data_IF_105015201820
#
_entry.id   IF_105015201820
#
_cell.length_a   1.000
_cell.length_b   1.000
_cell.length_c   1.000
_cell.angle_alpha   90.00
_cell.angle_beta   90.00
_cell.angle_gamma   90.00
#
_symmetry.space_group_name_H-M   'P 1'
#
loop_
_entity.id
_entity.type
_entity.pdbx_description
1 polymer ?
#
# COMPACT_ATOMS: atom_id res chain seq x y z
N UNK A 1 -14.47 -5.86 -6.16
CA UNK A 1 -13.82 -5.01 -7.13
C UNK A 1 -14.25 -3.75 -6.74
N UNK A 2 -14.12 -3.01 -5.81
CA UNK A 2 -14.53 -2.13 -5.28
C UNK A 2 -13.76 -0.48 -4.84
N UNK A 3 -13.06 -0.39 -5.64
CA UNK A 3 -11.88 0.32 -5.23
C UNK A 3 -12.13 1.70 -6.02
N UNK A 4 -12.69 1.94 -6.83
CA UNK A 4 -13.23 3.07 -7.89
C UNK A 4 -14.00 4.20 -7.57
N UNK A 5 -15.05 4.21 -6.60
CA UNK A 5 -15.98 4.94 -6.14
C UNK A 5 -15.40 6.33 -5.10
N UNK A 6 -14.03 5.91 -4.46
CA UNK A 6 -13.50 6.62 -3.72
C UNK A 6 -11.80 6.59 -3.52
N UNK A 7 -11.16 6.67 -4.13
CA UNK A 7 -9.53 6.23 -3.87
C UNK A 7 -9.51 6.76 -2.34
N UNK A 8 -9.59 7.94 -2.27
CA UNK A 8 -8.94 8.39 -0.52
C UNK A 8 -9.10 8.02 0.70
N UNK A 9 -10.88 7.76 0.15
CA UNK A 9 -11.41 6.49 1.44
C UNK A 9 -10.98 5.01 1.43
N UNK A 10 -10.58 4.58 0.38
CA UNK A 10 -9.49 3.32 0.20
C UNK A 10 -8.29 3.14 0.70
N UNK A 11 -7.49 4.42 0.34
CA UNK A 11 -6.45 4.31 0.97
C UNK A 11 -6.70 4.61 2.75
N UNK A 12 -7.54 5.21 2.75
CA UNK A 12 -7.27 5.26 4.34
C UNK A 12 -8.36 4.25 5.04
N UNK A 13 -8.94 3.21 4.38
CA UNK A 13 -9.48 1.83 4.69
C UNK A 13 -8.14 1.35 4.99
N UNK A 14 -7.33 1.15 4.07
CA UNK A 14 -6.59 0.08 3.82
C UNK A 14 -4.70 0.09 4.68
N UNK A 15 -4.98 1.61 4.96
CA UNK A 15 -3.75 1.99 6.13
C UNK A 15 -4.51 1.63 7.43
N UNK A 16 -5.89 1.80 7.73
CA UNK A 16 -6.27 1.00 9.39
C UNK A 16 -5.97 -0.28 9.32
N UNK A 17 -6.49 -0.38 8.19
CA UNK A 17 -6.14 -2.20 8.11
C UNK A 17 -4.75 -2.99 8.01
N UNK A 18 -4.14 -2.22 7.40
CA UNK A 18 -2.28 -2.49 7.97
C UNK A 18 -2.08 -1.94 9.15
N UNK A 19 -3.12 -1.46 10.08
CA UNK A 19 -2.80 -0.74 11.26
C UNK A 19 -1.86 0.80 11.27
N UNK A 20 -1.43 1.48 10.62
CA UNK A 20 -1.76 2.86 9.98
C UNK A 20 -2.78 4.00 10.79
N UNK A 21 -2.39 5.15 10.71
CA UNK A 21 -3.93 6.40 10.43
C UNK A 21 -4.23 6.24 9.48
N UNK A 22 -5.67 6.61 9.30
CA UNK A 22 -5.93 7.20 8.06
C UNK A 22 -5.51 8.67 7.83
N UNK A 23 -4.40 9.01 8.47
CA UNK A 23 -4.27 10.27 8.06
C UNK A 23 -3.18 10.25 7.08
N UNK A 24 -2.38 9.06 6.89
CA UNK A 24 -1.24 8.93 6.12
C UNK A 24 -1.54 9.17 5.09
N UNK A 25 -1.86 8.62 4.28
CA UNK A 25 -2.98 9.47 2.50
C UNK A 25 -2.66 10.29 2.37
N UNK A 26 -3.43 10.97 3.86
CA UNK A 26 -3.78 12.46 3.60
C UNK A 26 -2.93 13.75 3.70
N UNK A 27 -1.97 13.07 4.53
CA UNK A 27 -0.71 13.76 4.98
C UNK A 27 0.48 13.61 3.79
N UNK A 28 0.20 12.74 3.16
CA UNK A 28 1.45 12.30 2.12
C UNK A 28 0.46 11.58 1.04
N UNK A 29 -0.42 13.21 0.33
CA UNK A 29 -1.52 12.36 -0.93
C UNK A 29 0.04 12.53 -2.00
N UNK A 30 -0.50 11.75 -2.74
CA UNK A 30 0.16 11.62 -4.20
C UNK A 30 0.43 12.73 -4.80
N UNK A 31 1.63 13.04 -5.38
CA UNK A 31 2.06 14.57 -6.20
C UNK A 31 1.02 14.67 -7.33
N UNK A 32 0.33 15.62 -7.30
CA UNK A 32 -0.71 16.35 -8.58
C UNK A 32 0.13 16.67 -9.50
N UNK A 33 1.54 16.60 -9.17
CA UNK A 33 2.49 17.37 -10.58
C UNK A 33 2.95 16.57 -11.37
N UNK A 34 2.68 15.00 -11.38
CA UNK A 34 2.99 14.42 -12.18
C UNK A 34 1.92 12.86 -12.78
N UNK A 35 1.83 12.55 -14.41
CA UNK A 35 1.01 11.83 -14.33
C UNK A 35 0.93 10.12 -13.60
N UNK A 36 -0.11 9.68 -13.73
CA UNK A 36 -0.29 8.92 -12.96
C UNK A 36 0.85 7.33 -12.60
N UNK A 37 1.36 7.52 -14.21
CA UNK A 37 2.33 6.76 -14.05
C UNK A 37 4.18 7.50 -13.93
N UNK A 38 4.68 6.42 -12.68
CA UNK A 38 6.11 6.66 -12.80
C UNK A 38 6.85 8.11 -11.38
N UNK A 39 5.58 8.09 -10.52
CA UNK A 39 5.74 8.78 -9.48
C UNK A 39 5.14 7.88 -8.43
N UNK A 40 6.34 7.63 -7.36
CA UNK A 40 5.74 6.70 -6.00
C UNK A 40 4.85 7.52 -5.32
N UNK A 41 3.79 6.88 -4.88
CA UNK A 41 2.88 7.63 -3.63
C UNK A 41 3.74 7.18 -2.20
N UNK A 42 4.17 8.08 -1.49
CA UNK A 42 5.15 7.74 -0.62
C UNK A 42 4.22 7.17 0.92
N UNK A 43 3.19 7.29 0.96
CA UNK A 43 2.56 6.62 1.77
C UNK A 43 2.12 4.82 1.79
N UNK A 44 2.22 4.33 0.29
CA UNK A 44 1.65 3.11 -0.42
C UNK A 44 2.68 2.59 -0.08
N UNK A 45 4.02 2.90 -0.67
CA UNK A 45 5.77 3.05 -0.79
C UNK A 45 5.91 2.03 0.95
N UNK A 46 5.43 3.17 1.86
CA UNK A 46 5.31 3.34 3.51
C UNK A 46 4.70 1.74 3.80
N UNK A 47 3.65 1.93 2.94
CA UNK A 47 2.64 0.58 3.66
C UNK A 47 3.53 -0.70 3.35
N UNK A 48 3.48 -0.93 1.56
CA UNK A 48 4.51 -1.89 1.16
C UNK A 48 5.53 -2.85 2.01
N UNK A 49 6.63 -1.43 2.63
CA UNK A 49 7.71 -1.63 3.37
C UNK A 49 7.70 -2.09 4.62
N UNK A 50 6.59 -2.35 5.15
CA UNK A 50 6.29 -2.39 6.42
C UNK A 50 5.75 -3.47 6.63
N UNK A 51 4.68 -3.86 4.98
CA UNK A 51 3.85 -5.51 5.20
C UNK A 51 5.33 -6.42 4.68
N UNK A 52 5.82 -6.01 3.92
CA UNK A 52 7.58 -6.53 3.42
C UNK A 52 8.68 -6.96 4.67
N UNK A 53 8.73 -6.22 5.89
CA UNK A 53 9.22 -6.47 6.76
C UNK A 53 8.81 -7.00 7.53
N UNK A 54 7.83 -6.85 7.89
CA UNK A 54 6.79 -7.25 8.98
C UNK A 54 6.43 -9.55 8.23
N UNK A 55 7.39 -9.45 7.18
CA UNK A 55 6.37 -10.74 6.69
C UNK A 55 7.86 -11.77 6.47
N UNK A 56 9.18 -10.70 6.85
CA UNK A 56 10.72 -11.19 6.22
C UNK A 56 10.66 -11.38 4.75
N UNK A 57 9.17 -10.67 3.95
CA UNK A 57 9.86 -10.67 2.51
C UNK A 57 11.07 -10.44 2.03
N UNK A 58 12.10 -11.19 1.06
CA UNK A 58 13.27 -10.30 0.55
C UNK A 58 12.88 -9.13 -0.41
N UNK A 59 13.40 -8.37 -0.72
CA UNK A 59 13.22 -7.17 -1.42
C UNK A 59 13.88 -6.11 -1.01
N UNK A 60 14.01 -4.57 -1.96
CA UNK A 60 15.03 -3.16 -1.22
C UNK A 60 13.63 -2.42 -1.55
N UNK A 61 13.54 -1.30 -0.72
CA UNK A 61 13.01 -0.03 -0.75
C UNK A 61 12.75 0.60 -2.44
N UNK A 62 14.06 0.29 -3.45
CA UNK A 62 13.89 0.73 -5.05
C UNK A 62 12.79 -0.21 -5.60
N UNK A 63 12.94 -1.09 -5.50
CA UNK A 63 11.63 -1.93 -5.83
C UNK A 63 10.17 -1.79 -5.40
N UNK A 64 10.76 -1.66 -4.51
CA UNK A 64 8.83 -1.08 -3.74
C UNK A 64 8.45 0.01 -4.26
N UNK A 65 9.36 1.30 -4.37
CA UNK A 65 9.08 2.23 -5.25
C UNK A 65 8.82 1.93 -6.06
N UNK A 66 10.03 1.28 -7.29
CA UNK A 66 9.21 0.71 -8.79
C UNK A 66 7.85 -0.26 -8.65
N UNK A 67 7.54 -0.64 -7.66
CA UNK A 67 6.49 -1.64 -8.15
C UNK A 67 5.02 -0.53 -8.03
N UNK A 68 5.06 0.52 -7.00
CA UNK A 68 4.31 1.40 -6.55
C UNK A 68 4.03 2.41 -8.16
N UNK A 69 4.81 2.85 -8.63
CA UNK A 69 4.88 3.77 -9.44
C UNK A 69 4.42 2.92 -10.96
N UNK A 70 4.49 2.18 -11.39
CA UNK A 70 4.35 1.17 -12.17
C UNK A 70 2.53 1.23 -12.04
N UNK A 71 2.44 0.20 -10.88
CA UNK A 71 1.07 0.37 -10.49
C UNK A 71 0.51 0.45 -9.31
N UNK A 72 -0.08 1.68 -8.80
CA UNK A 72 -0.25 1.67 -7.41
C UNK A 72 -1.43 0.89 -7.13
N UNK A 73 -2.58 0.77 -8.23
CA UNK A 73 -3.43 0.12 -7.75
C UNK A 73 -3.42 -1.40 -7.61
N UNK A 74 -2.77 -2.41 -8.53
CA UNK A 74 -2.37 -3.63 -8.32
C UNK A 74 -1.62 -3.97 -6.96
N UNK A 75 -0.77 -2.31 -6.15
CA UNK A 75 0.17 -2.86 -5.13
C UNK A 75 -0.50 -2.58 -3.96
N UNK A 76 -1.99 -2.14 -4.01
CA UNK A 76 -2.77 -1.91 -3.16
C UNK A 76 -3.68 -2.93 -2.60
N UNK A 77 -4.21 -3.50 -4.01
CA UNK A 77 -4.97 -4.61 -4.03
C UNK A 77 -4.36 -6.29 -3.63
N UNK A 78 -2.75 -6.13 -3.77
CA UNK A 78 -1.89 -6.89 -3.01
C UNK A 78 -1.65 -7.05 -2.00
N UNK A 79 -1.55 -5.70 -1.22
CA UNK A 79 -1.37 -5.58 0.13
C UNK A 79 -2.51 -5.84 0.82
N UNK A 80 -3.84 -5.72 0.32
CA UNK A 80 -5.32 -6.32 0.48
C UNK A 80 -4.78 -7.99 0.69
N UNK A 81 -4.76 -8.41 -0.06
CA UNK A 81 -4.80 -9.53 -0.28
C UNK A 81 -3.74 -10.61 0.61
N UNK A 82 -2.88 -9.83 0.35
CA UNK A 82 -1.39 -9.93 1.80
C UNK A 82 -2.18 -10.03 3.53
N UNK A 83 -2.57 -8.84 3.91
CA UNK A 83 -3.41 -8.79 4.75
C UNK A 83 -4.62 -9.88 5.27
N UNK A 84 -5.36 -9.99 4.35
CA UNK A 84 -6.48 -10.64 4.08
C UNK A 84 -5.89 -12.49 4.68
N UNK A 85 -4.73 -12.64 3.77
CA UNK A 85 -4.49 -14.43 4.32
C UNK A 85 -3.59 -14.07 5.25
N UNK A 86 -2.86 -13.09 5.89
CA UNK A 86 -2.31 -13.04 7.33
C UNK A 86 -3.03 -12.87 8.38
N UNK A 87 -4.18 -12.76 8.42
CA UNK A 87 -5.81 -12.44 9.28
C UNK A 87 -6.64 -13.93 9.68
N UNK A 88 -6.14 -14.67 8.19
CA UNK A 88 -6.44 -15.58 8.37
C UNK A 88 -5.78 -16.84 9.01
N UNK A 89 -4.19 -16.37 8.42
CA UNK A 89 -3.49 -17.37 9.44
C UNK A 89 -2.63 -17.01 10.70
N UNK A 90 -2.89 -16.52 11.57
CA UNK A 90 -2.20 -15.93 12.47
C UNK A 90 -0.95 -16.75 13.45
N UNK A 91 -1.39 -17.74 13.08
CA UNK A 91 0.10 -18.70 13.70
C UNK A 91 0.59 -19.70 12.84
N UNK A 92 0.80 -19.56 11.32
CA UNK A 92 2.16 -20.08 10.24
C UNK A 92 2.92 -18.67 10.11
N UNK A 93 3.32 -17.72 10.78
CA UNK A 93 4.64 -17.14 10.56
C UNK A 93 5.20 -16.78 11.97
#
# INVERSE_FOLDING_TARGET
>A
MGVYCCIPCYACYLAVELGESCCLPICFPPCECAPAFGTPTPWLVALRVKVREANKIQGSIMGDCMAVCCCPACVMCQLKRENDFIRQHPNDL
#
